data_IF_407697825000
#
_entry.id   IF_407697825000
#
_cell.length_a   1.000
_cell.length_b   1.000
_cell.length_c   1.000
_cell.angle_alpha   90.00
_cell.angle_beta   90.00
_cell.angle_gamma   90.00
#
_symmetry.space_group_name_H-M   'P 1'
#
loop_
_entity.id
_entity.type
_entity.pdbx_description
1 polymer ?
#
# COMPACT_ATOMS: atom_id res chain seq x y z
N UNK A 1 18.22 -42.63 -15.49
CA UNK A 1 19.36 -41.84 -16.00
C UNK A 1 20.80 -42.24 -16.06
N UNK A 2 21.28 -42.16 -16.65
CA UNK A 2 23.06 -42.97 -17.29
C UNK A 2 23.93 -42.07 -16.13
N UNK A 3 24.24 -43.00 -14.94
CA UNK A 3 25.45 -43.16 -14.47
C UNK A 3 26.67 -42.92 -15.57
N UNK A 4 27.59 -41.77 -14.97
CA UNK A 4 28.81 -41.96 -15.88
C UNK A 4 30.04 -43.08 -15.55
N UNK A 5 30.54 -43.71 -16.16
CA UNK A 5 31.42 -44.89 -16.09
C UNK A 5 32.83 -44.25 -15.42
N UNK A 6 33.00 -43.30 -15.75
CA UNK A 6 33.82 -42.02 -14.88
C UNK A 6 33.99 -41.39 -13.17
N UNK A 7 34.74 -42.16 -12.61
CA UNK A 7 34.19 -41.83 -11.31
C UNK A 7 35.11 -40.17 -11.32
N UNK A 8 35.53 -39.15 -11.95
CA UNK A 8 35.63 -38.00 -11.56
C UNK A 8 34.33 -37.10 -12.09
N UNK A 9 33.42 -37.90 -13.58
CA UNK A 9 32.36 -37.43 -13.89
C UNK A 9 30.96 -37.75 -13.14
N UNK A 10 31.01 -39.11 -11.89
CA UNK A 10 30.07 -39.35 -11.08
C UNK A 10 30.90 -38.26 -9.90
N UNK A 11 31.60 -37.72 -9.41
CA UNK A 11 32.33 -36.78 -8.31
C UNK A 11 31.33 -35.40 -9.00
N UNK A 12 31.49 -34.98 -10.26
CA UNK A 12 30.93 -33.59 -10.32
C UNK A 12 29.65 -34.06 -10.89
N UNK A 13 29.33 -34.98 -11.04
CA UNK A 13 27.49 -35.11 -11.03
C UNK A 13 26.86 -34.79 -9.66
N UNK A 14 27.89 -35.25 -8.54
CA UNK A 14 27.31 -35.06 -7.02
C UNK A 14 27.65 -33.76 -6.23
N UNK A 15 28.61 -32.82 -7.01
CA UNK A 15 28.72 -31.40 -6.50
C UNK A 15 27.86 -30.92 -6.89
N UNK A 16 27.46 -30.97 -8.43
CA UNK A 16 26.57 -29.86 -9.00
C UNK A 16 25.25 -29.99 -8.39
N UNK A 17 24.76 -31.82 -8.38
CA UNK A 17 23.21 -31.45 -7.56
C UNK A 17 23.35 -31.43 -6.42
N UNK A 18 24.29 -31.38 -5.64
CA UNK A 18 24.59 -30.47 -3.89
C UNK A 18 24.57 -28.93 -4.34
N UNK A 19 25.19 -28.62 -5.52
CA UNK A 19 25.00 -26.71 -5.79
C UNK A 19 23.61 -26.51 -6.31
N UNK A 20 22.83 -27.70 -6.96
CA UNK A 20 21.42 -27.49 -7.04
C UNK A 20 20.48 -27.48 -6.19
N UNK A 21 20.50 -28.50 -5.39
CA UNK A 21 19.73 -28.40 -3.58
C UNK A 21 20.02 -27.26 -2.92
N UNK A 22 20.75 -26.64 -2.66
CA UNK A 22 21.13 -25.53 -1.85
C UNK A 22 20.81 -24.10 -2.72
N UNK A 23 20.68 -24.20 -4.06
CA UNK A 23 19.94 -22.94 -4.74
C UNK A 23 18.82 -23.24 -4.46
N UNK A 24 18.32 -24.14 -5.04
CA UNK A 24 16.65 -24.63 -4.58
C UNK A 24 16.21 -24.06 -3.27
N UNK A 25 16.85 -24.34 -2.24
CA UNK A 25 16.31 -24.42 -0.62
C UNK A 25 16.53 -23.08 -0.52
N UNK A 26 17.71 -22.32 -0.83
CA UNK A 26 18.12 -21.07 -0.46
C UNK A 26 17.48 -19.75 -1.21
N UNK A 27 16.94 -19.83 -2.73
CA UNK A 27 16.56 -19.07 -3.84
C UNK A 27 15.62 -19.44 -4.35
N UNK A 28 15.18 -20.60 -4.51
CA UNK A 28 13.68 -21.24 -5.29
C UNK A 28 13.57 -22.07 -6.76
N UNK A 29 13.05 -22.79 -6.86
CA UNK A 29 12.62 -23.75 -7.64
C UNK A 29 12.32 -22.68 -9.03
N UNK A 30 12.40 -21.79 -9.41
CA UNK A 30 11.73 -21.28 -10.56
C UNK A 30 12.47 -20.13 -10.39
N UNK A 31 13.57 -19.86 -11.13
CA UNK A 31 14.50 -18.14 -11.71
C UNK A 31 13.68 -17.29 -12.50
N UNK A 32 12.98 -17.98 -13.25
CA UNK A 32 12.17 -16.95 -14.17
C UNK A 32 11.13 -16.30 -13.58
N UNK A 33 9.80 -17.31 -12.97
CA UNK A 33 9.12 -16.98 -11.87
C UNK A 33 9.58 -15.47 -10.90
N UNK A 34 10.51 -15.89 -9.78
CA UNK A 34 11.23 -14.96 -9.25
C UNK A 34 11.48 -13.87 -9.89
N UNK A 35 12.55 -13.85 -10.94
CA UNK A 35 12.42 -12.71 -11.77
C UNK A 35 11.55 -11.59 -12.55
N UNK A 36 10.38 -12.49 -12.95
CA UNK A 36 9.15 -11.75 -13.29
C UNK A 36 8.15 -11.10 -12.19
N UNK A 37 8.28 -11.76 -10.96
CA UNK A 37 7.92 -11.07 -9.54
C UNK A 37 8.76 -9.97 -8.75
N UNK A 38 10.03 -9.92 -9.57
CA UNK A 38 10.76 -8.60 -9.01
C UNK A 38 10.48 -7.68 -9.93
N UNK A 39 10.45 -7.59 -11.53
CA UNK A 39 9.77 -6.52 -12.41
C UNK A 39 8.90 -6.08 -11.90
N UNK A 40 7.60 -6.65 -11.63
CA UNK A 40 6.48 -6.37 -11.11
C UNK A 40 6.32 -5.91 -10.15
N UNK A 41 6.99 -6.04 -8.97
CA UNK A 41 7.65 -5.30 -7.97
C UNK A 41 8.33 -3.99 -8.09
N UNK A 42 9.13 -3.94 -9.01
CA UNK A 42 9.92 -2.87 -9.12
C UNK A 42 8.60 -1.54 -10.13
N UNK A 43 8.07 -2.33 -10.57
CA UNK A 43 7.08 -1.36 -11.33
C UNK A 43 5.42 -0.95 -10.44
N UNK A 44 5.67 -1.19 -8.80
CA UNK A 44 5.17 -1.11 -8.03
C UNK A 44 3.78 -1.88 -8.19
N UNK A 45 4.04 -2.70 -8.93
CA UNK A 45 3.03 -4.07 -8.95
C UNK A 45 2.73 -5.35 -7.96
N UNK A 46 2.30 -4.86 -6.43
CA UNK A 46 2.24 -5.89 -5.62
C UNK A 46 1.32 -6.79 -5.72
N UNK A 47 0.11 -6.97 -6.71
CA UNK A 47 -0.87 -7.86 -7.41
C UNK A 47 -0.84 -9.42 -6.80
N UNK A 48 0.28 -9.46 -7.40
CA UNK A 48 1.01 -11.22 -7.66
C UNK A 48 1.84 -11.73 -6.81
N UNK A 49 1.82 -13.11 -6.73
CA UNK A 49 3.02 -13.41 -5.61
C UNK A 49 3.70 -14.51 -6.33
N UNK A 50 4.81 -15.58 -5.57
CA UNK A 50 5.47 -16.63 -6.25
C UNK A 50 4.63 -17.64 -5.89
N UNK A 51 3.98 -18.58 -6.84
CA UNK A 51 3.40 -19.85 -6.37
C UNK A 51 3.74 -20.94 -5.65
N UNK A 52 3.61 -21.72 -5.02
CA UNK A 52 4.45 -22.97 -4.46
C UNK A 52 5.81 -22.75 -3.86
N UNK A 53 5.87 -21.41 -3.13
CA UNK A 53 7.24 -20.67 -2.68
C UNK A 53 7.81 -21.80 -1.66
N UNK A 54 8.78 -22.21 -1.87
CA UNK A 54 9.80 -23.42 -0.99
C UNK A 54 10.98 -22.93 -1.01
N UNK A 55 11.89 -22.04 -1.46
CA UNK A 55 13.13 -21.44 -1.53
C UNK A 55 13.35 -20.15 -0.38
N UNK A 56 13.97 -20.05 0.28
CA UNK A 56 14.25 -18.63 1.35
C UNK A 56 13.70 -17.22 0.52
N UNK A 57 14.15 -17.22 -0.77
CA UNK A 57 14.10 -16.14 -1.25
C UNK A 57 12.57 -15.78 -2.03
N UNK A 58 12.05 -16.82 -2.44
CA UNK A 58 10.72 -17.13 -2.68
C UNK A 58 9.55 -16.62 -1.67
N UNK A 59 9.66 -17.20 -0.69
CA UNK A 59 9.02 -17.23 1.14
C UNK A 59 9.04 -15.73 1.41
N UNK A 60 10.46 -15.27 1.42
CA UNK A 60 10.57 -13.69 2.02
C UNK A 60 10.43 -12.74 0.94
N UNK A 61 10.16 -13.12 -0.61
CA UNK A 61 9.74 -12.04 -1.42
C UNK A 61 8.31 -11.96 -0.93
N UNK A 62 7.49 -13.08 -0.93
CA UNK A 62 5.84 -13.21 -0.57
C UNK A 62 5.42 -12.20 0.34
N UNK A 63 6.51 -12.37 1.18
CA UNK A 63 5.61 -11.99 2.80
C UNK A 63 6.54 -10.49 2.77
N UNK A 64 7.04 -9.99 2.03
CA UNK A 64 7.76 -8.67 1.65
C UNK A 64 6.45 -7.91 0.66
N UNK A 65 5.93 -8.65 0.08
CA UNK A 65 4.63 -7.79 -1.16
C UNK A 65 3.60 -8.10 -0.15
N UNK A 66 3.31 -8.84 0.74
CA UNK A 66 1.90 -9.03 1.78
C UNK A 66 2.10 -8.09 2.47
N UNK A 67 3.11 -7.22 3.20
CA UNK A 67 3.13 -6.08 3.97
C UNK A 67 3.29 -4.95 3.46
N UNK A 68 3.85 -5.00 2.22
CA UNK A 68 3.85 -3.82 1.15
C UNK A 68 2.05 -3.46 0.87
N UNK A 69 1.66 -4.47 0.49
CA UNK A 69 -0.18 -4.33 0.14
C UNK A 69 -0.48 -3.79 1.64
N UNK A 70 -0.69 -4.64 2.20
CA UNK A 70 -0.88 -4.05 3.89
C UNK A 70 -0.73 -2.90 4.13
N UNK A 71 0.74 -2.04 4.37
CA UNK A 71 0.98 -0.62 4.14
C UNK A 71 0.14 0.18 3.14
N UNK A 72 0.09 -0.63 2.17
CA UNK A 72 -0.75 0.30 0.80
C UNK A 72 -2.52 0.58 1.40
N UNK A 73 -3.18 -0.42 2.08
CA UNK A 73 -4.26 -0.63 2.34
C UNK A 73 -4.25 0.33 3.55
N UNK A 74 -3.38 0.58 4.27
CA UNK A 74 -3.74 1.13 5.99
C UNK A 74 -3.57 2.86 5.64
N UNK A 75 -2.64 2.96 4.28
CA UNK A 75 -2.17 4.20 3.41
C UNK A 75 -3.75 5.12 3.25
N UNK A 76 -4.34 4.13 2.62
CA UNK A 76 -5.38 4.42 1.65
C UNK A 76 -6.70 4.71 2.58
N UNK A 77 -6.58 3.65 3.42
CA UNK A 77 -7.68 3.96 4.77
C UNK A 77 -7.39 5.57 5.49
N UNK A 78 -6.01 5.56 5.60
CA UNK A 78 -6.12 7.26 6.25
C UNK A 78 -6.47 8.21 5.34
N UNK A 79 -6.28 8.06 4.33
CA UNK A 79 -6.19 9.27 3.12
C UNK A 79 -7.86 9.20 2.78
N UNK A 80 -8.96 7.99 2.69
CA UNK A 80 -10.30 8.31 3.07
C UNK A 80 -11.16 9.00 4.42
N UNK A 81 -10.19 8.60 5.41
CA UNK A 81 -10.64 9.32 7.12
C UNK A 81 -10.29 10.47 6.72
N UNK A 82 -9.40 10.56 6.28
CA UNK A 82 -8.72 12.24 6.26
C UNK A 82 -9.86 12.97 5.38
N UNK A 83 -9.61 12.70 4.43
CA UNK A 83 -10.91 13.63 3.20
C UNK A 83 -12.20 13.49 3.62
N UNK A 84 -12.82 12.47 4.46
CA UNK A 84 -13.94 12.50 5.27
C UNK A 84 -14.25 13.75 6.17
N UNK A 85 -13.08 13.89 7.45
CA UNK A 85 -13.20 14.85 8.34
C UNK A 85 -12.51 15.92 7.99
N UNK A 86 -12.20 16.18 6.57
CA UNK A 86 -12.35 17.31 5.83
C UNK A 86 -13.28 17.73 5.68
N UNK A 87 -13.77 17.02 4.81
CA UNK A 87 -15.24 17.53 4.23
C UNK A 87 -16.72 17.58 5.56
N UNK A 88 -15.99 17.27 6.21
CA UNK A 88 -17.32 17.37 7.67
C UNK A 88 -16.89 19.22 7.97
N UNK A 89 -15.29 19.47 8.49
CA UNK A 89 -14.75 20.20 8.76
C UNK A 89 -14.98 21.29 7.79
N UNK A 90 -15.34 21.15 6.75
CA UNK A 90 -15.27 22.35 5.36
C UNK A 90 -17.04 22.62 5.73
N UNK A 91 -17.88 21.68 5.88
CA UNK A 91 -19.61 21.87 6.06
C UNK A 91 -19.36 22.76 7.49
N UNK A 92 -19.56 22.08 8.30
CA UNK A 92 -19.15 23.24 9.83
C UNK A 92 -18.43 24.30 9.70
N UNK A 93 -17.44 25.08 8.88
CA UNK A 93 -16.98 26.09 8.67
C UNK A 93 -17.79 27.16 7.58
N UNK A 94 -19.01 26.65 6.68
CA UNK A 94 -19.42 27.19 5.83
C UNK A 94 -20.68 27.49 6.77
N UNK A 95 -21.48 26.17 7.28
CA UNK A 95 -22.42 26.74 8.49
C UNK A 95 -22.27 27.86 9.37
N UNK A 96 -20.95 27.82 10.19
CA UNK A 96 -20.64 28.76 10.74
C UNK A 96 -20.41 30.27 10.21
N UNK A 97 -19.96 30.55 9.36
CA UNK A 97 -20.09 31.73 8.61
C UNK A 97 -21.62 31.95 7.95
N UNK A 98 -22.13 31.29 7.22
CA UNK A 98 -24.05 31.52 7.16
C UNK A 98 -24.45 32.14 8.35
N UNK A 99 -24.19 31.11 9.04
CA UNK A 99 -24.74 31.71 10.89
C UNK A 99 -24.41 33.11 11.35
N UNK A 100 -23.01 33.15 11.25
CA UNK A 100 -22.25 34.40 11.23
C UNK A 100 -22.70 35.58 10.66
N UNK A 101 -22.87 35.50 9.17
CA UNK A 101 -23.44 36.40 8.44
C UNK A 101 -25.30 36.85 8.59
N UNK A 102 -25.60 35.59 8.63
CA UNK A 102 -27.17 35.79 9.28
C UNK A 102 -27.32 36.74 10.76
N UNK A 103 -26.49 36.59 11.77
CA UNK A 103 -26.69 37.30 13.10
C UNK A 103 -26.03 39.20 12.53
N UNK A 104 -25.21 38.74 11.94
CA UNK A 104 -24.93 40.00 11.76
C UNK A 104 -25.87 41.04 11.09
N UNK A 105 -26.49 40.59 10.20
CA UNK A 105 -27.83 41.01 9.26
C UNK A 105 -28.79 41.69 10.75
N UNK A 106 -28.96 40.54 11.16
CA UNK A 106 -30.11 40.62 12.25
C UNK A 106 -29.92 41.81 13.36
N UNK A 107 -28.21 42.07 13.64
CA UNK A 107 -28.13 42.84 14.37
C UNK A 107 -27.75 44.90 14.05
N UNK A 108 -27.50 44.36 12.21
CA UNK A 108 -27.95 45.62 11.12
C UNK A 108 -29.10 46.03 11.82
N UNK A 109 -30.55 45.22 11.55
CA UNK A 109 -32.00 45.30 11.39
C UNK A 109 -32.47 46.17 12.74
N UNK A 110 -31.85 45.22 13.69
CA UNK A 110 -31.91 45.63 15.28
C UNK A 110 -31.69 47.12 15.64
N UNK A 111 -30.13 47.31 14.50
CA UNK A 111 -29.79 48.86 15.34
C UNK A 111 -30.57 49.69 14.51
N UNK A 112 -30.83 49.78 13.10
CA UNK A 112 -31.92 50.58 12.43
C UNK A 112 -33.10 50.63 12.93
N UNK A 113 -33.65 49.49 13.70
CA UNK A 113 -35.01 49.68 14.37
C UNK A 113 -35.24 50.55 15.64
N UNK A 114 -34.03 50.45 15.96
CA UNK A 114 -33.54 51.40 17.49
C UNK A 114 -33.31 52.46 17.15
N UNK A 115 -33.16 52.72 15.88
CA UNK A 115 -32.84 54.61 15.46
C UNK A 115 -34.07 54.98 14.83
N UNK A 116 -35.46 54.30 14.40
CA UNK A 116 -36.22 54.71 13.93
C UNK A 116 -37.34 54.89 15.15
N UNK A 117 -37.06 54.36 16.40
CA UNK A 117 -37.26 54.18 17.44
C UNK A 117 -37.45 55.88 17.77
N UNK A 118 -35.90 55.84 17.84
CA UNK A 118 -35.16 57.27 18.86
C UNK A 118 -35.21 58.22 17.89
N UNK A 119 -35.35 58.34 16.79
CA UNK A 119 -36.01 59.36 15.89
C UNK A 119 -37.16 59.37 15.47
N UNK A 120 -38.13 59.14 16.48
CA UNK A 120 -39.69 59.39 16.47
C UNK A 120 -39.88 60.16 17.66
#
# INVERSE_FOLDING_TARGET
TANPRNPQLIELKNVLNKLLDVLQARVGSDMNAIHKIFEEYKSLDFRNKLENASGSVELTTNALGDEIVKMLKQSSDFANALANESGKLQTAVQSLTTSSNSQAQSLEETAAALEEITSS
#
